data_IF_548954365139
#
_entry.id   IF_548954365139
#
_cell.length_a   1.000
_cell.length_b   1.000
_cell.length_c   1.000
_cell.angle_alpha   90.00
_cell.angle_beta   90.00
_cell.angle_gamma   90.00
#
_symmetry.space_group_name_H-M   'P 1'
#
loop_
_entity.id
_entity.type
_entity.pdbx_description
1 polymer ?
#
# COMPACT_ATOMS: atom_id res chain seq x y z
N UNK A 1 12.75 -20.02 9.44
CA UNK A 1 12.50 -20.40 10.48
C UNK A 1 12.74 -20.52 11.93
N UNK A 2 11.93 -20.15 12.71
CA UNK A 2 12.04 -20.54 13.97
C UNK A 2 11.76 -21.44 14.74
N UNK A 3 12.42 -22.54 15.19
CA UNK A 3 12.21 -23.77 16.42
C UNK A 3 12.78 -23.76 17.45
N UNK A 4 11.81 -24.31 18.31
CA UNK A 4 12.51 -24.56 19.66
C UNK A 4 11.86 -25.93 19.70
N UNK A 5 12.53 -26.77 21.28
CA UNK A 5 12.23 -28.14 21.60
C UNK A 5 12.19 -27.46 23.28
N UNK A 6 11.09 -28.00 23.65
CA UNK A 6 10.30 -27.71 25.15
C UNK A 6 11.37 -28.52 25.80
N UNK A 7 11.80 -27.90 26.96
CA UNK A 7 13.09 -28.48 27.82
C UNK A 7 11.85 -28.93 29.31
N UNK A 8 12.47 -30.17 30.03
CA UNK A 8 11.80 -30.51 30.60
C UNK A 8 12.48 -29.89 31.96
N UNK A 9 11.43 -29.60 32.41
CA UNK A 9 11.22 -28.57 33.89
C UNK A 9 11.13 -26.96 33.86
N UNK A 10 11.20 -26.85 32.78
CA UNK A 10 10.88 -25.64 32.27
C UNK A 10 9.37 -25.01 31.70
N UNK A 11 8.75 -23.85 32.09
CA UNK A 11 7.25 -23.49 31.55
C UNK A 11 7.43 -23.06 30.24
N UNK A 12 8.51 -23.30 29.14
CA UNK A 12 8.51 -23.19 27.53
C UNK A 12 6.99 -23.47 27.00
N UNK A 13 6.32 -24.51 27.55
CA UNK A 13 5.05 -24.25 26.67
C UNK A 13 4.07 -23.48 27.04
N UNK A 14 4.09 -23.00 28.20
CA UNK A 14 2.81 -21.93 28.26
C UNK A 14 3.31 -20.66 27.98
N UNK A 15 4.36 -20.55 28.14
CA UNK A 15 5.06 -19.15 26.89
C UNK A 15 4.99 -19.04 25.58
N UNK A 16 4.96 -20.24 24.85
CA UNK A 16 4.47 -20.49 23.53
C UNK A 16 3.16 -20.21 23.50
N UNK A 17 2.46 -21.32 24.17
CA UNK A 17 0.87 -20.46 24.22
C UNK A 17 0.65 -19.17 24.20
N UNK A 18 1.41 -18.36 24.54
CA UNK A 18 1.01 -17.05 25.22
C UNK A 18 1.73 -16.32 23.85
N UNK A 19 2.08 -16.63 22.65
CA UNK A 19 2.80 -16.15 21.55
C UNK A 19 1.34 -16.46 20.76
N UNK A 20 1.71 -15.23 20.28
CA UNK A 20 0.09 -14.75 19.05
C UNK A 20 0.81 -13.57 18.02
N UNK A 21 -0.13 -13.88 16.51
CA UNK A 21 0.25 -13.55 15.62
C UNK A 21 0.48 -11.71 15.59
N UNK A 22 1.49 -11.21 15.73
CA UNK A 22 1.42 -9.92 15.47
C UNK A 22 2.07 -9.58 16.89
N UNK A 23 2.84 -10.37 17.72
CA UNK A 23 3.68 -9.51 18.48
C UNK A 23 5.03 -9.46 18.49
N UNK A 24 5.52 -9.02 18.81
CA UNK A 24 7.06 -8.74 18.43
C UNK A 24 7.93 -9.64 19.56
N UNK A 25 8.85 -10.60 18.71
CA UNK A 25 9.97 -11.25 19.51
C UNK A 25 11.67 -11.05 19.27
N UNK A 26 12.34 -10.90 20.52
CA UNK A 26 13.68 -11.22 20.52
C UNK A 26 14.10 -12.54 20.62
N UNK A 27 14.74 -13.37 19.81
CA UNK A 27 14.61 -14.82 19.71
C UNK A 27 16.51 -15.04 19.69
N UNK A 28 17.10 -15.72 20.57
CA UNK A 28 18.40 -15.47 20.84
C UNK A 28 18.58 -17.58 20.14
N UNK A 29 19.24 -17.91 19.54
CA UNK A 29 20.12 -19.44 19.00
C UNK A 29 20.98 -19.67 17.64
N UNK A 30 21.06 -21.27 17.82
CA UNK A 30 22.23 -21.17 16.55
C UNK A 30 21.38 -21.19 14.98
N UNK A 31 22.02 -20.92 14.19
CA UNK A 31 21.38 -21.29 13.11
C UNK A 31 21.68 -22.50 12.42
N UNK A 32 21.17 -23.36 12.14
CA UNK A 32 21.24 -25.04 11.52
C UNK A 32 20.59 -24.96 9.89
N UNK A 33 21.28 -25.59 9.24
CA UNK A 33 20.42 -26.12 7.88
C UNK A 33 19.20 -27.14 8.53
N UNK A 34 17.96 -26.92 7.78
CA UNK A 34 17.09 -28.13 8.36
C UNK A 34 16.80 -29.19 7.05
N UNK A 35 16.84 -30.10 6.93
CA UNK A 35 17.27 -30.54 5.41
C UNK A 35 15.68 -31.41 5.31
N UNK A 36 14.58 -31.20 6.15
CA UNK A 36 13.30 -31.25 5.79
C UNK A 36 12.65 -29.85 5.04
N UNK A 37 13.28 -28.70 6.01
CA UNK A 37 12.38 -27.78 5.51
C UNK A 37 12.95 -26.95 3.85
N UNK A 38 14.19 -27.68 3.94
CA UNK A 38 15.32 -27.22 2.86
C UNK A 38 16.09 -25.91 3.04
N UNK A 39 16.25 -25.56 4.07
CA UNK A 39 16.28 -23.62 4.67
C UNK A 39 16.83 -23.72 6.12
N UNK A 40 17.78 -22.60 6.14
CA UNK A 40 18.61 -22.33 7.21
C UNK A 40 17.08 -22.06 8.39
N UNK A 41 17.23 -22.72 9.39
CA UNK A 41 16.51 -22.54 10.41
C UNK A 41 17.10 -21.94 12.15
N UNK A 42 16.76 -21.20 12.45
CA UNK A 42 17.77 -20.36 13.71
C UNK A 42 16.53 -22.17 14.91
N UNK A 43 17.40 -23.00 15.68
CA UNK A 43 17.12 -23.70 16.75
C UNK A 43 17.26 -22.34 18.03
N UNK A 44 16.17 -21.96 18.15
CA UNK A 44 15.95 -21.14 19.06
C UNK A 44 16.64 -22.06 20.64
N UNK A 45 17.38 -20.95 22.03
CA UNK A 45 17.44 -21.29 23.02
C UNK A 45 16.46 -20.38 23.73
N UNK A 46 16.33 -19.58 23.36
CA UNK A 46 15.67 -17.90 24.24
C UNK A 46 14.50 -17.36 23.55
N UNK A 47 13.91 -17.34 24.03
CA UNK A 47 12.52 -16.16 22.83
C UNK A 47 11.75 -15.34 24.17
N UNK A 48 12.19 -13.81 23.70
CA UNK A 48 11.06 -12.82 24.58
C UNK A 48 10.35 -11.64 23.76
N UNK A 49 9.13 -11.55 24.25
CA UNK A 49 8.30 -10.96 23.73
C UNK A 49 8.72 -9.06 23.89
N UNK A 50 8.51 -8.60 22.82
CA UNK A 50 9.34 -7.43 22.86
C UNK A 50 8.37 -6.01 22.62
N UNK A 51 8.21 -4.91 23.10
CA UNK A 51 7.55 -4.07 22.39
C UNK A 51 8.11 -3.14 21.64
N UNK A 52 7.78 -3.38 20.12
CA UNK A 52 8.71 -2.55 19.06
C UNK A 52 7.61 -0.75 19.26
N UNK A 53 8.34 0.03 19.48
CA UNK A 53 8.16 1.26 19.26
C UNK A 53 7.93 1.74 17.68
N UNK A 54 6.36 1.89 17.18
CA UNK A 54 6.36 2.43 16.09
C UNK A 54 6.39 3.45 15.46
N UNK A 55 6.59 3.79 14.42
CA UNK A 55 7.27 5.06 14.01
C UNK A 55 6.08 6.28 14.38
N UNK A 56 6.96 7.10 14.87
CA UNK A 56 5.64 8.47 15.42
C UNK A 56 5.85 9.79 14.76
N UNK A 57 4.80 10.22 14.44
CA UNK A 57 4.44 11.61 13.81
C UNK A 57 4.78 12.75 15.21
N UNK A 58 5.88 13.59 15.21
CA UNK A 58 5.85 13.88 16.50
C UNK A 58 5.88 15.69 15.66
N UNK A 59 5.58 15.98 14.99
CA UNK A 59 5.08 17.55 14.30
C UNK A 59 3.89 17.73 15.46
N UNK A 60 3.76 19.10 16.10
CA UNK A 60 3.29 20.07 16.66
C UNK A 60 1.64 20.29 15.49
N UNK A 61 1.93 20.20 14.09
CA UNK A 61 0.80 20.45 13.75
C UNK A 61 0.94 19.42 12.52
N UNK A 62 0.31 18.88 12.82
CA UNK A 62 -0.10 17.15 12.10
C UNK A 62 0.06 17.52 10.05
N UNK A 63 0.67 16.61 9.32
CA UNK A 63 0.35 16.87 7.60
C UNK A 63 -0.95 16.04 7.19
N UNK A 64 -1.19 16.66 6.02
CA UNK A 64 -2.43 15.81 5.57
C UNK A 64 -1.99 15.27 4.23
N UNK A 65 -2.06 14.10 4.06
CA UNK A 65 -1.33 13.31 2.73
C UNK A 65 -2.94 13.69 1.69
N UNK A 66 -1.84 14.37 0.42
CA UNK A 66 -3.31 14.09 -0.38
C UNK A 66 -3.06 13.55 -1.65
N UNK A 67 -1.83 12.30 -1.86
CA UNK A 67 -1.56 11.65 -2.65
C UNK A 67 -1.32 10.09 -2.09
N UNK A 68 -1.99 9.31 -2.43
CA UNK A 68 -1.57 8.00 -2.01
C UNK A 68 -2.78 6.90 -2.56
N UNK A 69 -1.57 5.99 -3.00
CA UNK A 69 -2.42 4.57 -3.59
C UNK A 69 -2.51 3.50 -2.74
N UNK A 70 -3.37 2.72 -3.27
CA UNK A 70 -4.08 1.38 -2.43
C UNK A 70 -4.23 0.09 -3.43
N UNK A 71 -4.01 -0.88 -2.29
CA UNK A 71 -3.83 -2.39 -3.66
C UNK A 71 -5.27 -2.14 -4.53
N UNK A 72 -5.73 -1.03 -4.96
CA UNK A 72 -6.77 -1.13 -6.39
C UNK A 72 -6.58 -0.53 -6.90
N UNK A 73 -5.10 0.61 -6.75
CA UNK A 73 -4.50 0.61 -7.86
C UNK A 73 -3.27 -0.75 -8.74
N UNK A 74 -4.35 -1.18 -9.60
CA UNK A 74 -3.84 -2.45 -10.39
C UNK A 74 -1.84 -2.60 -10.65
N UNK A 75 -1.52 -3.96 -10.02
CA UNK A 75 -0.53 -3.92 -9.61
C UNK A 75 0.74 -2.90 -9.11
N UNK A 76 0.15 -1.95 -8.19
CA UNK A 76 1.20 -0.84 -8.57
C UNK A 76 1.07 -0.39 -6.39
N UNK A 77 -0.28 -0.37 -6.17
CA UNK A 77 -0.23 0.05 -4.75
C UNK A 77 -0.08 -1.49 -3.33
N UNK A 78 0.59 -1.56 -2.39
CA UNK A 78 0.32 -2.87 -1.61
C UNK A 78 -0.60 -3.20 -0.56
N UNK A 79 -0.90 -2.14 0.22
CA UNK A 79 -1.55 -2.10 1.43
C UNK A 79 -3.09 -1.67 1.07
N UNK A 80 -4.18 -2.09 1.53
CA UNK A 80 -5.65 -1.27 1.38
C UNK A 80 -5.80 -0.44 2.68
N UNK A 81 -6.63 0.21 1.83
CA UNK A 81 -7.23 1.98 2.62
C UNK A 81 -6.81 1.98 3.56
N UNK A 82 -7.73 0.83 4.58
CA UNK A 82 -7.68 0.84 5.95
C UNK A 82 -6.77 0.89 7.24
N UNK A 83 -5.47 0.40 6.20
CA UNK A 83 -4.29 0.30 7.29
C UNK A 83 -3.79 1.71 7.10
N UNK A 84 -3.82 2.24 5.97
CA UNK A 84 -3.18 3.64 6.05
C UNK A 84 -4.32 5.12 6.72
N UNK A 85 -5.67 4.45 6.93
CA UNK A 85 -5.93 5.30 7.57
C UNK A 85 -5.82 5.04 8.98
N UNK A 86 -6.16 3.74 9.88
CA UNK A 86 -5.75 3.29 10.96
C UNK A 86 -3.99 4.06 11.68
N UNK A 87 -3.33 4.33 10.34
CA UNK A 87 -1.82 4.79 10.71
C UNK A 87 -2.05 6.26 10.42
N UNK A 88 -2.49 6.99 10.09
CA UNK A 88 -2.90 8.65 9.98
C UNK A 88 -3.29 8.72 11.04
N UNK A 89 -4.47 7.94 11.66
CA UNK A 89 -5.39 8.05 12.92
C UNK A 89 -4.01 8.19 13.81
N UNK A 90 -3.12 6.92 14.00
CA UNK A 90 -2.29 6.84 15.17
C UNK A 90 -1.25 8.05 15.34
N UNK A 91 -1.09 8.40 14.14
CA UNK A 91 -0.38 9.88 13.61
C UNK A 91 -1.05 11.19 13.92
N UNK A 92 -2.29 10.91 14.19
CA UNK A 92 -3.11 12.11 14.75
C UNK A 92 -3.14 12.94 13.13
N UNK A 93 -3.03 12.61 12.22
CA UNK A 93 -3.29 12.90 11.18
C UNK A 93 -4.83 13.64 10.80
N UNK A 94 -5.49 14.71 10.53
CA UNK A 94 -7.31 15.18 11.05
C UNK A 94 -7.95 14.34 9.31
N UNK A 95 -7.12 14.52 8.13
CA UNK A 95 -7.37 13.79 7.05
C UNK A 95 -6.43 13.38 6.29
N UNK A 96 -7.02 12.29 5.23
CA UNK A 96 -6.64 11.55 4.52
C UNK A 96 -6.97 11.14 3.17
N UNK A 97 -5.98 11.63 1.85
CA UNK A 97 -6.54 11.40 0.65
C UNK A 97 -6.42 9.62 0.43
N UNK A 98 -7.17 9.58 -0.81
CA UNK A 98 -7.10 8.19 -1.42
C UNK A 98 -7.18 8.86 -2.83
N UNK A 99 -6.54 8.71 -4.10
CA UNK A 99 -6.22 8.33 -5.42
C UNK A 99 -5.70 7.78 -6.05
N UNK A 100 -6.28 6.35 -6.66
CA UNK A 100 -5.94 4.67 -6.76
C UNK A 100 -6.01 5.53 -8.68
N UNK A 101 -5.06 4.80 -9.56
CA UNK A 101 -4.77 5.03 -10.70
C UNK A 101 -6.22 4.63 -11.32
N UNK A 102 -7.03 5.93 -12.01
CA UNK A 102 -8.01 5.59 -13.01
C UNK A 102 -9.22 5.04 -12.37
N UNK A 103 -9.01 4.50 -11.14
CA UNK A 103 -10.38 4.00 -10.27
C UNK A 103 -10.48 4.25 -8.89
N UNK A 104 -11.90 4.28 -8.52
CA UNK A 104 -12.19 4.68 -7.13
C UNK A 104 -12.83 3.67 -6.22
N UNK A 105 -12.21 2.29 -6.64
CA UNK A 105 -12.81 1.27 -5.89
C UNK A 105 -12.26 1.26 -4.62
N UNK A 106 -11.73 1.78 -3.71
CA UNK A 106 -11.02 1.52 -2.52
C UNK A 106 -12.44 2.82 -1.72
N UNK A 107 -13.25 3.19 -2.31
CA UNK A 107 -14.26 4.42 -1.76
C UNK A 107 -14.59 3.99 -0.33
N UNK A 108 -15.77 2.85 -0.45
CA UNK A 108 -16.48 1.98 0.34
C UNK A 108 -15.58 1.47 1.27
N UNK A 109 -14.30 0.74 1.30
CA UNK A 109 -13.20 0.56 2.73
C UNK A 109 -13.12 2.00 3.09
N UNK A 110 -12.17 2.89 2.49
CA UNK A 110 -12.46 4.48 3.01
C UNK A 110 -13.29 5.10 3.92
N UNK A 111 -14.30 4.70 3.22
CA UNK A 111 -15.25 5.27 4.51
C UNK A 111 -15.77 4.75 5.40
N UNK A 112 -15.77 3.38 5.37
CA UNK A 112 -15.96 2.55 7.06
C UNK A 112 -14.59 2.95 7.92
N UNK A 113 -13.56 2.45 6.87
CA UNK A 113 -12.31 2.72 7.86
C UNK A 113 -12.20 4.20 8.49
N UNK A 114 -12.84 5.31 7.82
CA UNK A 114 -12.80 6.79 8.10
C UNK A 114 -13.67 7.23 9.45
N UNK A 115 -14.74 6.55 9.40
CA UNK A 115 -16.04 6.72 10.37
C UNK A 115 -15.74 5.87 11.78
N UNK A 116 -14.86 4.70 11.25
CA UNK A 116 -14.08 3.51 12.75
C UNK A 116 -13.33 4.94 13.44
N UNK A 117 -12.41 5.79 12.38
CA UNK A 117 -10.93 6.35 13.56
C UNK A 117 -11.50 7.62 13.22
N UNK A 118 -12.55 8.00 13.08
CA UNK A 118 -12.45 9.75 13.12
C UNK A 118 -11.58 10.48 12.23
N UNK A 119 -11.40 9.80 10.91
CA UNK A 119 -10.21 10.53 10.17
C UNK A 119 -11.55 11.21 9.22
N UNK A 120 -10.64 12.58 8.39
CA UNK A 120 -12.13 12.89 7.14
C UNK A 120 -11.08 12.53 6.17
N UNK A 121 -12.01 11.60 5.31
CA UNK A 121 -11.48 11.25 3.62
C UNK A 121 -11.35 12.04 2.84
N UNK A 122 -10.44 12.61 1.77
CA UNK A 122 -10.36 12.71 0.96
C UNK A 122 -10.76 11.93 -0.30
N UNK A 123 -11.76 12.10 -0.81
CA UNK A 123 -12.11 11.20 -1.97
C UNK A 123 -11.54 11.55 -3.71
N UNK A 124 -10.50 11.01 -3.78
CA UNK A 124 -9.90 11.43 -5.15
C UNK A 124 -9.67 9.87 -6.08
N UNK A 125 -8.90 10.49 -7.37
CA UNK A 125 -8.79 9.41 -8.34
C UNK A 125 -7.09 10.34 -8.88
N UNK A 126 -6.20 9.43 -9.52
CA UNK A 126 -5.24 10.04 -10.06
C UNK A 126 -5.93 9.53 -11.64
N UNK A 127 -6.31 10.22 -12.27
CA UNK A 127 -6.68 10.30 -13.70
C UNK A 127 -5.57 10.23 -14.67
N UNK A 128 -5.61 9.34 -16.19
CA UNK A 128 -4.66 9.65 -17.11
C UNK A 128 -5.48 11.34 -17.84
N UNK A 129 -4.61 12.31 -18.00
CA UNK A 129 -5.25 13.32 -19.01
C UNK A 129 -4.30 12.93 -20.23
N UNK A 130 -4.74 13.05 -21.44
CA UNK A 130 -4.19 13.21 -22.38
C UNK A 130 -4.48 14.32 -23.49
N UNK A 131 -3.48 15.18 -24.40
CA UNK A 131 -4.01 16.22 -25.05
C UNK A 131 -5.51 15.78 -25.90
N UNK A 132 -6.53 16.45 -26.03
CA UNK A 132 -7.42 15.97 -26.97
C UNK A 132 -7.19 16.59 -29.00
N UNK A 133 -5.32 17.02 -28.65
CA UNK A 133 -4.42 16.69 -29.84
C UNK A 133 -4.82 17.93 -30.56
N UNK A 134 -4.13 18.00 -31.69
CA UNK A 134 -4.19 19.48 -32.51
C UNK A 134 -5.59 18.88 -33.95
N UNK A 135 -5.98 20.20 -33.48
CA UNK A 135 -7.26 19.49 -34.62
C UNK A 135 -6.72 19.32 -36.14
N UNK A 136 -7.08 18.10 -36.87
CA UNK A 136 -6.77 17.68 -37.52
C UNK A 136 -7.18 18.26 -39.18
N UNK A 137 -8.19 19.13 -39.31
CA UNK A 137 -8.42 20.68 -39.60
C UNK A 137 -8.71 21.94 -39.09
N UNK A 138 -7.87 22.86 -39.69
CA UNK A 138 -8.15 24.17 -39.51
C UNK A 138 -9.34 24.90 -40.64
N UNK A 139 -9.82 25.58 -40.16
CA UNK A 139 -10.44 26.39 -40.97
C UNK A 139 -11.26 25.24 -41.93
N UNK A 140 -12.31 24.58 -41.57
CA UNK A 140 -12.88 23.55 -42.15
C UNK A 140 -13.91 24.23 -43.32
N UNK A 141 -13.63 24.16 -44.50
CA UNK A 141 -15.04 24.52 -45.11
C UNK A 141 -16.02 23.41 -46.14
N UNK A 142 -17.06 23.46 -46.54
CA UNK A 142 -17.77 22.16 -47.02
C UNK A 142 -17.63 21.99 -48.70
N UNK A 143 -16.76 21.31 -48.87
CA UNK A 143 -16.24 21.26 -50.24
C UNK A 143 -16.47 19.52 -50.73
N UNK A 144 -16.78 18.84 -51.71
CA UNK A 144 -16.75 17.71 -52.11
C UNK A 144 -14.91 17.34 -51.87
N UNK A 145 -14.73 16.42 -51.44
CA UNK A 145 -12.76 16.09 -51.35
C UNK A 145 -12.32 15.48 -52.89
N UNK A 146 -13.41 14.65 -53.50
CA UNK A 146 -13.30 13.92 -54.79
C UNK A 146 -13.10 15.09 -55.92
N UNK A 147 -13.61 15.87 -55.92
CA UNK A 147 -13.26 17.07 -56.85
C UNK A 147 -12.56 18.13 -56.17
N UNK A 148 -12.07 17.91 -55.17
CA UNK A 148 -10.54 18.85 -54.68
C UNK A 148 -9.34 18.61 -55.11
N UNK A 149 -8.86 19.93 -55.10
CA UNK A 149 -7.26 20.05 -55.24
C UNK A 149 -6.72 20.01 -53.45
N UNK A 150 -5.45 18.99 -53.31
CA UNK A 150 -4.96 19.02 -52.05
C UNK A 150 -3.48 18.31 -51.80
N UNK A 151 -2.70 19.10 -51.50
CA UNK A 151 -1.10 18.60 -51.38
C UNK A 151 -1.37 17.43 -50.03
N UNK A 152 -1.45 16.35 -50.04
CA UNK A 152 -0.74 15.57 -48.94
C UNK A 152 0.50 15.10 -48.59
N UNK A 153 0.62 16.03 -47.80
CA UNK A 153 2.37 15.68 -46.89
C UNK A 153 1.95 14.24 -45.72
N UNK A 154 2.99 13.33 -46.15
CA UNK A 154 3.37 12.26 -45.13
C UNK A 154 4.30 12.80 -44.26
N UNK A 155 4.49 12.43 -43.10
CA UNK A 155 5.29 13.01 -42.22
C UNK A 155 5.59 11.36 -41.33
N UNK A 156 5.90 10.59 -41.88
CA UNK A 156 6.63 8.99 -41.29
C UNK A 156 8.11 9.12 -41.27
N UNK A 157 8.57 8.87 -40.48
CA UNK A 157 9.49 8.11 -40.41
C UNK A 157 9.92 7.43 -39.67
#
# INVERSE_FOLDING_TARGET
VLKMFTRKNKDDLDHFKALSVGKWVRAQGRIEEDTFVRDLVMMMSDIEEIKKTPKQDKAEDKRVEFHLHTSMSQMDGIPNISAYVEQAAKWGHQALAVTDHNVVQAFPDAHIAAEKHGIKMIYGMEGMLVDDGVPIAYKPTDRNLKDATYVVFDVET
#
